data_IF_736015526784
#
_entry.id   IF_736015526784
#
_cell.length_a   1.000
_cell.length_b   1.000
_cell.length_c   1.000
_cell.angle_alpha   90.00
_cell.angle_beta   90.00
_cell.angle_gamma   90.00
#
_symmetry.space_group_name_H-M   'P 1'
#
loop_
_entity.id
_entity.type
_entity.pdbx_description
1 polymer ?
#
# COMPACT_ATOMS: atom_id res chain seq x y z
N UNK A 1 17.39 2.42 5.67
CA UNK A 1 16.87 0.61 6.51
C UNK A 1 15.59 0.55 5.83
N UNK A 2 15.75 -0.37 4.80
CA UNK A 2 14.64 -0.91 4.61
C UNK A 2 13.91 -2.37 4.99
N UNK A 3 13.21 -1.36 6.42
CA UNK A 3 12.96 -2.89 7.37
C UNK A 3 11.20 -3.22 6.75
N UNK A 4 11.42 -4.29 5.80
CA UNK A 4 10.00 -5.17 5.39
C UNK A 4 9.39 -5.19 6.47
N UNK A 5 7.77 -4.99 5.70
CA UNK A 5 6.68 -5.51 6.64
C UNK A 5 6.47 -6.17 7.26
N UNK A 6 6.18 -6.66 8.55
CA UNK A 6 6.15 -8.23 8.98
C UNK A 6 4.90 -8.87 8.22
N UNK A 7 5.00 -9.85 8.18
CA UNK A 7 4.01 -10.54 7.22
C UNK A 7 2.40 -10.13 8.29
N UNK A 8 2.54 -10.72 9.37
CA UNK A 8 1.32 -10.34 10.54
C UNK A 8 0.86 -8.94 10.40
N UNK A 9 2.01 -7.92 9.67
CA UNK A 9 1.08 -6.62 9.61
C UNK A 9 0.30 -6.93 7.95
N UNK A 10 0.83 -7.40 7.36
CA UNK A 10 0.17 -7.60 5.79
C UNK A 10 -0.80 -8.56 5.79
N UNK A 11 -1.15 -9.22 6.33
CA UNK A 11 -2.27 -10.28 6.80
C UNK A 11 -3.63 -9.21 7.81
N UNK A 12 -2.85 -8.80 8.86
CA UNK A 12 -4.28 -8.26 9.55
C UNK A 12 -4.48 -6.52 8.29
N UNK A 13 -3.57 -5.82 7.54
CA UNK A 13 -3.77 -5.26 6.67
C UNK A 13 -4.95 -5.71 5.54
N UNK A 14 -4.80 -6.88 5.21
CA UNK A 14 -5.70 -7.80 4.49
C UNK A 14 -7.06 -8.18 5.59
N UNK A 15 -6.98 -8.33 6.21
CA UNK A 15 -8.06 -8.47 7.16
C UNK A 15 -9.37 -7.16 7.22
N UNK A 16 -8.36 -5.82 7.22
CA UNK A 16 -8.90 -4.93 7.32
C UNK A 16 -8.85 -4.00 8.64
N UNK A 17 -7.70 -4.26 9.34
CA UNK A 17 -7.64 -4.17 10.14
C UNK A 17 -7.05 -2.35 10.31
N UNK A 18 -7.51 -1.33 10.88
CA UNK A 18 -7.22 -0.39 10.40
C UNK A 18 -5.66 0.25 11.55
N UNK A 19 -5.06 -0.52 12.22
CA UNK A 19 -3.80 0.21 12.89
C UNK A 19 -2.55 -0.32 11.82
N UNK A 20 -2.94 -1.80 11.08
CA UNK A 20 -1.89 -2.34 9.79
C UNK A 20 -1.99 -2.02 8.53
N UNK A 21 -3.37 -0.86 8.29
CA UNK A 21 -3.50 -0.74 7.00
C UNK A 21 -2.60 0.71 7.36
N UNK A 22 -2.57 1.42 8.33
CA UNK A 22 -1.91 2.65 8.52
C UNK A 22 -0.44 2.47 8.53
N UNK A 23 0.09 1.36 9.07
CA UNK A 23 1.32 0.91 9.26
C UNK A 23 2.01 0.51 7.79
N UNK A 24 1.03 -0.25 7.01
CA UNK A 24 1.92 0.00 5.43
C UNK A 24 1.84 1.22 4.63
N UNK A 25 0.32 2.21 4.87
CA UNK A 25 0.38 3.45 4.05
C UNK A 25 1.58 3.95 5.01
N UNK A 26 2.16 4.00 6.07
CA UNK A 26 3.15 4.66 6.80
C UNK A 26 4.65 4.52 6.29
N UNK A 27 4.49 2.91 5.93
CA UNK A 27 5.62 2.27 5.42
C UNK A 27 6.04 2.79 4.07
N UNK A 28 5.15 2.72 3.01
CA UNK A 28 5.15 3.21 2.13
C UNK A 28 4.89 5.06 1.88
N UNK A 29 4.69 5.78 2.87
CA UNK A 29 4.28 7.13 2.51
C UNK A 29 5.50 8.44 1.86
N UNK A 30 6.65 7.80 2.26
CA UNK A 30 7.63 7.82 1.09
C UNK A 30 8.09 7.72 -0.30
N UNK A 31 7.04 6.70 -1.01
CA UNK A 31 6.94 6.06 -2.18
C UNK A 31 6.16 6.82 -2.73
N UNK A 32 4.95 6.99 -1.75
CA UNK A 32 3.56 7.47 -2.55
C UNK A 32 3.80 9.51 -2.22
N UNK A 33 4.36 9.63 -1.89
CA UNK A 33 4.92 11.31 -1.99
C UNK A 33 6.10 11.62 -2.97
N UNK A 34 6.96 10.72 -3.73
CA UNK A 34 7.71 10.97 -4.18
C UNK A 34 6.82 10.35 -5.61
N UNK A 35 5.76 9.74 -6.20
CA UNK A 35 4.64 9.41 -7.01
C UNK A 35 3.66 10.65 -6.92
N UNK A 36 3.69 10.89 -5.47
CA UNK A 36 2.37 12.10 -6.21
C UNK A 36 3.13 13.47 -6.44
N UNK A 37 4.79 13.57 -6.82
CA UNK A 37 4.91 14.52 -6.95
C UNK A 37 5.19 14.92 -8.64
N UNK A 38 4.08 15.74 -9.51
CA UNK A 38 3.64 15.82 -10.28
C UNK A 38 4.37 17.44 -10.70
N UNK A 39 5.38 17.55 -11.57
CA UNK A 39 5.65 18.87 -12.33
C UNK A 39 6.60 19.66 -10.64
N UNK A 40 7.40 19.01 -10.09
CA UNK A 40 7.77 19.81 -8.69
C UNK A 40 7.31 19.67 -7.69
N UNK A 41 5.99 19.75 -7.89
CA UNK A 41 4.78 20.07 -6.75
C UNK A 41 4.29 18.49 -6.41
N UNK A 42 3.91 18.82 -4.68
CA UNK A 42 2.96 17.48 -4.21
C UNK A 42 1.44 17.68 -4.69
N UNK A 43 0.74 16.67 -5.61
CA UNK A 43 -0.53 17.22 -5.99
C UNK A 43 -1.26 16.11 -4.59
N UNK A 44 -1.76 16.43 -4.41
CA UNK A 44 -3.05 15.78 -3.37
C UNK A 44 -3.49 14.79 -3.60
N UNK A 45 -4.56 15.19 -4.81
CA UNK A 45 -5.25 14.33 -5.43
C UNK A 45 -4.41 12.75 -6.02
N UNK A 46 -2.83 13.30 -6.40
CA UNK A 46 -2.51 11.99 -7.25
C UNK A 46 -2.00 10.77 -5.75
N UNK A 47 -1.44 12.06 -4.63
CA UNK A 47 -1.87 11.11 -3.18
C UNK A 47 -2.72 10.46 -2.72
N UNK A 48 -3.41 11.01 -2.74
CA UNK A 48 -5.21 10.31 -1.75
C UNK A 48 -5.10 9.14 -2.95
N UNK A 49 -5.07 9.49 -4.52
CA UNK A 49 -5.40 8.53 -5.90
C UNK A 49 -4.48 7.45 -5.25
N UNK A 50 -2.77 7.00 -4.69
CA UNK A 50 -2.37 6.32 -4.69
C UNK A 50 -2.26 5.80 -3.48
N UNK A 51 -2.79 6.41 -2.57
CA UNK A 51 -3.12 6.10 -1.19
C UNK A 51 -4.42 4.81 -1.04
N UNK A 52 -5.25 5.12 -1.98
CA UNK A 52 -7.06 4.53 -1.87
C UNK A 52 -6.44 3.30 -2.92
N UNK A 53 -5.65 3.51 -4.23
CA UNK A 53 -5.05 2.65 -4.87
C UNK A 53 -4.26 1.33 -3.83
N UNK A 54 -3.89 1.35 -3.25
CA UNK A 54 -2.55 0.65 -2.32
C UNK A 54 -3.77 -0.07 -1.20
N UNK A 55 -5.04 0.50 -0.57
CA UNK A 55 -5.64 0.22 -0.33
C UNK A 55 -6.62 -0.42 -0.45
N UNK A 56 -6.91 -0.40 -2.21
CA UNK A 56 -7.55 -1.67 -2.22
C UNK A 56 -7.12 -2.55 -2.85
N UNK A 57 -5.86 -2.67 -3.33
CA UNK A 57 -4.72 -3.66 -3.38
C UNK A 57 -4.89 -4.65 -2.15
N UNK A 58 -4.24 -3.63 -1.33
CA UNK A 58 -4.35 -4.69 0.27
C UNK A 58 -5.31 -5.74 0.55
N UNK A 59 -6.43 -4.90 -0.10
CA UNK A 59 -7.94 -6.00 0.25
C UNK A 59 -7.56 -7.25 -0.93
N UNK A 60 -7.54 -7.05 -2.18
CA UNK A 60 -7.65 -7.39 -3.32
C UNK A 60 -6.23 -8.79 -3.04
N UNK A 61 -5.00 -8.52 -2.22
CA UNK A 61 -4.43 -9.48 -2.44
C UNK A 61 -4.52 -10.69 -1.76
N UNK A 62 -4.28 -11.77 -2.97
CA UNK A 62 -4.24 -13.04 -2.64
C UNK A 62 -3.10 -13.98 -2.56
N UNK A 63 -2.82 -14.54 -1.33
CA UNK A 63 -1.99 -15.42 -0.66
C UNK A 63 -2.00 -16.64 -1.77
N UNK A 64 -3.45 -17.29 -1.85
CA UNK A 64 -3.58 -18.90 -2.25
C UNK A 64 -3.89 -18.69 -3.22
N UNK A 65 -3.68 -17.87 -4.29
CA UNK A 65 -4.31 -17.93 -5.28
C UNK A 65 -2.91 -18.27 -6.60
N UNK A 66 -2.57 -19.90 -6.78
CA UNK A 66 -1.48 -19.70 -7.67
C UNK A 66 -1.19 -19.23 -8.83
N UNK A 67 -0.61 -18.37 -9.52
CA UNK A 67 -0.57 -17.82 -11.17
C UNK A 67 -1.00 -18.65 -11.88
N UNK A 68 -2.47 -18.66 -12.57
CA UNK A 68 -2.88 -19.86 -13.08
C UNK A 68 -2.10 -20.06 -14.35
N UNK A 69 -1.66 -20.92 -14.13
CA UNK A 69 -0.76 -22.01 -15.23
C UNK A 69 -1.56 -21.75 -16.59
N UNK A 70 -1.02 -20.82 -17.79
CA UNK A 70 -1.53 -20.61 -18.90
C UNK A 70 -1.33 -22.11 -19.39
#
# INVERSE_FOLDING_TARGET
>A
MSRLLPYETILKAREGDPEAVNAVLLHYAGYIRYFSKVNGQVNAEVEDYVKQRLIDCQFKFRLDEPPDKS
#
